data_IF_340859994556
#
_entry.id   IF_340859994556
#
_cell.length_a   1.000
_cell.length_b   1.000
_cell.length_c   1.000
_cell.angle_alpha   90.00
_cell.angle_beta   90.00
_cell.angle_gamma   90.00
#
_symmetry.space_group_name_H-M   'P 1'
#
loop_
_entity.id
_entity.type
_entity.pdbx_description
1 polymer ?
#
# COMPACT_ATOMS: atom_id res chain seq x y z
N UNK A 1 -0.90 -12.55 12.06
CA UNK A 1 -1.74 -13.23 13.30
C UNK A 1 -1.79 -12.04 14.18
N UNK A 2 -2.81 -11.31 14.84
CA UNK A 2 -2.24 -10.10 15.65
C UNK A 2 -2.00 -11.00 17.45
N UNK A 3 -1.33 -10.35 17.77
CA UNK A 3 -1.30 -11.02 19.63
C UNK A 3 -1.57 -9.78 20.51
N UNK A 4 -1.76 -9.92 21.34
CA UNK A 4 -2.28 -8.62 22.85
C UNK A 4 -1.83 -8.88 23.47
N UNK A 5 -1.36 -7.76 24.36
CA UNK A 5 -0.56 -7.82 25.57
C UNK A 5 -1.92 -6.63 26.54
N UNK A 6 -1.42 -6.57 27.76
CA UNK A 6 -2.02 -5.70 28.48
C UNK A 6 -1.02 -5.15 29.13
N UNK A 7 -1.70 -3.70 29.04
CA UNK A 7 -0.66 -2.36 29.57
C UNK A 7 -1.27 -1.88 30.46
N UNK A 8 -0.92 -1.59 31.68
CA UNK A 8 -1.50 -0.78 33.04
C UNK A 8 -3.24 -1.19 32.67
N UNK A 9 -3.96 -2.49 32.04
CA UNK A 9 -5.08 -3.05 32.33
C UNK A 9 -6.25 -2.43 31.22
N UNK A 10 -5.12 -1.78 29.97
CA UNK A 10 -5.05 -2.02 28.45
C UNK A 10 -4.89 -2.23 27.92
N UNK A 11 -5.44 -3.07 26.92
CA UNK A 11 -5.43 -4.28 25.87
C UNK A 11 -4.73 -3.64 24.84
N UNK A 12 -3.68 -3.70 24.06
CA UNK A 12 -2.99 -3.15 22.86
C UNK A 12 -2.57 -4.09 22.19
N UNK A 13 -2.96 -3.96 21.11
CA UNK A 13 -2.07 -4.97 19.82
C UNK A 13 -0.77 -4.89 19.86
N UNK A 14 0.21 -6.05 19.46
CA UNK A 14 1.47 -6.12 19.06
C UNK A 14 1.35 -6.81 17.26
N UNK A 15 2.15 -6.31 16.67
CA UNK A 15 2.17 -6.84 14.95
C UNK A 15 4.06 -7.27 14.68
N UNK A 16 3.93 -8.29 14.13
CA UNK A 16 5.45 -8.75 13.73
C UNK A 16 5.37 -8.63 12.49
N UNK A 17 4.87 -8.46 11.72
CA UNK A 17 4.74 -7.68 10.12
C UNK A 17 4.13 -6.51 9.92
N UNK A 18 4.60 -5.66 8.93
CA UNK A 18 3.80 -4.29 9.13
C UNK A 18 2.63 -4.82 7.48
N UNK A 19 2.74 -5.38 6.78
CA UNK A 19 1.53 -6.06 6.18
C UNK A 19 0.23 -6.41 6.85
N UNK A 20 0.60 -6.96 8.18
CA UNK A 20 -0.11 -7.63 9.10
C UNK A 20 -0.61 -5.97 10.01
N UNK A 21 -0.15 -5.09 10.41
CA UNK A 21 -0.50 -4.24 11.02
C UNK A 21 -1.07 -2.89 9.80
N UNK A 22 -0.52 -2.97 8.95
CA UNK A 22 -1.15 -1.98 7.91
C UNK A 22 -2.53 -2.63 7.20
N UNK A 23 -2.44 -3.80 6.67
CA UNK A 23 -4.18 -4.55 6.88
C UNK A 23 -5.10 -3.82 7.66
N UNK A 24 -4.72 -4.00 9.19
CA UNK A 24 -5.84 -3.71 9.97
C UNK A 24 -5.97 -2.41 9.98
N UNK A 25 -4.87 -1.34 9.75
CA UNK A 25 -5.56 -0.12 10.43
C UNK A 25 -4.87 0.87 9.01
N UNK A 26 -4.39 0.53 8.33
CA UNK A 26 -4.31 1.83 6.80
C UNK A 26 -5.66 1.60 6.30
N UNK A 27 -6.47 3.00 6.26
CA UNK A 27 -7.56 3.11 5.43
C UNK A 27 -6.70 4.06 4.09
N UNK A 28 -6.01 3.46 3.04
CA UNK A 28 -5.50 4.30 1.92
C UNK A 28 -6.47 4.83 0.64
N UNK A 29 -7.25 5.68 1.61
CA UNK A 29 -8.36 6.40 0.54
C UNK A 29 -7.53 7.76 0.70
N UNK A 30 -7.59 8.14 -0.23
CA UNK A 30 -6.86 9.58 -0.50
C UNK A 30 -4.90 9.58 -1.21
N UNK A 31 -5.11 8.82 -2.20
CA UNK A 31 -3.23 8.99 -2.90
C UNK A 31 -3.73 9.91 -4.15
N UNK A 32 -3.25 11.55 -3.61
CA UNK A 32 -3.38 12.55 -4.61
C UNK A 32 -2.86 12.07 -5.89
N UNK A 33 -3.60 11.90 -7.01
CA UNK A 33 -3.07 11.99 -8.60
C UNK A 33 -1.30 12.03 -8.32
N UNK A 34 -0.69 10.58 -7.99
CA UNK A 34 0.54 10.43 -8.09
C UNK A 34 1.33 9.72 -9.51
N UNK A 35 1.99 10.62 -10.03
CA UNK A 35 2.40 10.47 -11.44
C UNK A 35 3.26 8.70 -11.49
N UNK A 36 2.11 7.47 -11.72
CA UNK A 36 2.59 6.19 -11.98
C UNK A 36 3.79 6.07 -12.72
N UNK A 37 5.06 6.08 -12.59
CA UNK A 37 6.29 5.51 -13.34
C UNK A 37 5.67 4.52 -14.74
N UNK A 38 5.22 5.26 -15.92
CA UNK A 38 5.26 4.29 -17.02
C UNK A 38 6.60 3.95 -18.17
N UNK A 39 7.78 3.96 -17.25
CA UNK A 39 8.92 4.05 -17.89
C UNK A 39 9.46 2.80 -18.54
N UNK A 40 8.77 1.72 -17.79
CA UNK A 40 8.86 0.03 -18.13
C UNK A 40 7.84 -0.15 -19.62
N UNK A 41 7.14 0.38 -19.89
CA UNK A 41 6.64 0.55 -21.34
C UNK A 41 7.21 1.05 -22.43
N UNK A 42 8.35 2.23 -22.04
CA UNK A 42 9.18 2.56 -23.54
C UNK A 42 9.86 1.83 -24.47
N UNK A 43 10.12 1.12 -23.86
CA UNK A 43 11.14 -0.29 -24.43
C UNK A 43 10.55 -1.20 -25.39
N UNK A 44 9.47 -0.92 -26.18
CA UNK A 44 9.69 -1.70 -28.04
C UNK A 44 8.99 -1.22 -28.88
N UNK A 45 8.17 0.13 -29.39
CA UNK A 45 7.39 0.32 -30.13
C UNK A 45 7.75 1.26 -31.09
N UNK A 46 9.30 1.72 -31.04
CA UNK A 46 9.50 2.86 -31.73
C UNK A 46 11.01 2.26 -32.80
N UNK A 47 10.35 1.60 -34.03
CA UNK A 47 11.05 1.45 -35.24
C UNK A 47 10.19 0.50 -36.00
N UNK A 48 8.61 0.74 -36.89
CA UNK A 48 8.29 0.48 -37.59
C UNK A 48 7.92 1.37 -38.44
N UNK A 49 8.76 2.29 -39.80
CA UNK A 49 8.44 2.81 -40.17
C UNK A 49 7.07 2.55 -41.23
N UNK A 50 6.17 3.37 -41.13
CA UNK A 50 4.96 3.28 -41.64
C UNK A 50 4.70 3.15 -43.39
N UNK A 51 3.92 2.25 -43.85
CA UNK A 51 2.67 2.87 -44.50
C UNK A 51 1.86 1.82 -45.19
N UNK A 52 0.88 2.45 -45.25
CA UNK A 52 -0.98 2.19 -45.40
C UNK A 52 -2.01 1.91 -44.39
N UNK A 53 -2.84 2.66 -44.85
CA UNK A 53 -4.12 3.05 -44.72
C UNK A 53 -4.63 1.43 -44.32
N UNK A 54 -5.76 1.62 -42.92
CA UNK A 54 -6.75 0.62 -42.81
C UNK A 54 -7.33 1.18 -41.32
N UNK A 55 -8.50 1.35 -41.03
CA UNK A 55 -9.22 1.42 -40.11
C UNK A 55 -8.69 0.80 -38.71
N UNK A 56 -8.15 1.10 -37.56
CA UNK A 56 -7.63 0.49 -36.70
C UNK A 56 -8.06 1.47 -35.18
N UNK A 57 -9.12 1.75 -35.02
CA UNK A 57 -9.45 2.07 -33.67
C UNK A 57 -9.48 0.89 -32.64
N UNK A 58 -9.03 0.31 -31.47
CA UNK A 58 -8.92 -0.50 -30.51
C UNK A 58 -8.02 -1.53 -30.86
N UNK A 59 -6.79 -1.07 -30.79
CA UNK A 59 -5.52 -1.78 -30.00
C UNK A 59 -4.50 -1.33 -29.50
N UNK A 60 -4.08 -0.36 -28.94
CA UNK A 60 -3.25 0.57 -28.37
C UNK A 60 -3.54 0.76 -26.93
N UNK A 61 -4.64 0.86 -26.61
CA UNK A 61 -5.64 0.77 -24.84
C UNK A 61 -5.23 -0.84 -24.39
N UNK A 62 -5.29 -1.73 -25.22
CA UNK A 62 -5.01 -3.05 -24.66
C UNK A 62 -3.37 -3.84 -23.94
N UNK A 63 -2.39 -2.70 -24.61
CA UNK A 63 -1.29 -2.94 -24.31
C UNK A 63 -1.11 -1.96 -23.04
N UNK A 64 -1.72 -1.42 -22.10
CA UNK A 64 -1.53 -0.85 -21.39
C UNK A 64 -1.68 -0.97 -20.31
N UNK A 65 -0.88 -1.60 -18.92
CA UNK A 65 -1.88 -2.09 -17.54
C UNK A 65 -2.75 -1.52 -17.07
N UNK A 66 -3.63 -2.05 -16.78
CA UNK A 66 -4.64 -1.55 -16.01
C UNK A 66 -4.49 -1.55 -14.21
N UNK A 67 -3.35 -2.48 -13.89
CA UNK A 67 -2.98 -2.61 -12.69
C UNK A 67 -1.95 -2.24 -12.61
N UNK A 68 -1.00 -1.49 -11.45
CA UNK A 68 0.48 -1.48 -10.96
C UNK A 68 0.27 -1.56 -9.93
N UNK A 69 1.43 -2.36 -9.42
CA UNK A 69 2.72 -2.46 -7.99
C UNK A 69 3.06 -1.36 -7.46
N UNK A 70 2.63 -1.07 -6.34
CA UNK A 70 2.88 0.24 -5.59
C UNK A 70 3.75 -0.56 -4.12
N UNK A 71 4.82 0.21 -3.73
CA UNK A 71 5.14 0.26 -2.42
C UNK A 71 5.06 1.04 -1.64
N UNK A 72 5.01 1.47 -0.31
CA UNK A 72 4.44 1.63 0.32
C UNK A 72 5.20 1.55 2.40
N UNK A 73 5.68 2.73 2.03
CA UNK A 73 6.86 3.08 3.00
C UNK A 73 5.78 3.56 4.52
N UNK A 74 5.56 3.05 5.82
CA UNK A 74 4.75 3.69 7.05
C UNK A 74 5.60 5.33 7.28
N UNK A 75 6.59 5.58 7.12
CA UNK A 75 7.28 7.00 7.45
C UNK A 75 6.65 8.02 6.57
N UNK A 76 6.71 7.25 5.14
CA UNK A 76 6.64 8.12 3.82
C UNK A 76 5.50 8.17 3.43
N UNK A 77 4.55 7.05 3.27
CA UNK A 77 3.41 7.19 2.56
C UNK A 77 1.83 7.25 3.41
N UNK A 78 2.17 7.71 4.79
CA UNK A 78 1.27 7.42 5.65
C UNK A 78 1.00 7.97 6.83
N UNK A 79 -0.32 8.35 7.21
CA UNK A 79 -0.21 9.78 8.55
C UNK A 79 -0.08 9.19 9.66
N UNK A 80 1.14 8.35 9.97
CA UNK A 80 1.75 7.30 11.06
C UNK A 80 2.81 7.92 11.66
N UNK A 81 2.61 8.08 13.53
CA UNK A 81 3.20 8.39 14.07
C UNK A 81 3.98 7.39 15.38
N UNK A 82 5.34 7.51 15.34
CA UNK A 82 5.98 6.80 16.56
C UNK A 82 5.92 7.64 17.83
N UNK A 83 6.46 7.02 18.51
CA UNK A 83 6.62 6.97 19.87
C UNK A 83 5.80 7.64 21.07
N UNK A 84 5.86 8.59 22.03
CA UNK A 84 5.19 9.05 23.35
C UNK A 84 3.92 9.08 23.22
N UNK A 85 2.83 8.44 23.45
CA UNK A 85 1.41 8.49 23.46
C UNK A 85 0.93 8.70 24.94
N UNK A 86 -0.18 9.45 25.12
CA UNK A 86 -0.83 9.41 26.50
C UNK A 86 -1.73 8.99 26.11
N UNK A 87 -2.79 8.23 26.85
CA UNK A 87 -4.27 7.99 26.86
C UNK A 87 -4.51 7.81 28.27
N UNK A 88 -5.90 8.71 28.65
CA UNK A 88 -6.38 8.95 29.58
C UNK A 88 -5.47 9.15 30.85
N UNK A 89 -4.33 9.63 30.76
CA UNK A 89 -3.27 10.34 31.65
C UNK A 89 -2.32 9.15 32.13
N UNK A 90 -2.61 8.15 31.44
CA UNK A 90 -1.67 6.56 30.96
C UNK A 90 -0.37 6.91 30.11
N UNK A 91 0.89 6.73 30.43
CA UNK A 91 2.36 6.85 29.65
C UNK A 91 2.49 5.75 29.31
N UNK A 92 2.41 5.43 27.74
CA UNK A 92 3.15 4.23 27.16
C UNK A 92 4.38 3.99 26.92
N UNK A 93 4.65 3.29 26.80
CA UNK A 93 5.92 2.68 26.96
C UNK A 93 6.90 3.05 25.45
N UNK A 94 7.25 3.60 24.90
CA UNK A 94 7.94 4.00 24.05
C UNK A 94 8.43 2.46 23.19
N UNK A 95 8.79 1.53 23.73
CA UNK A 95 9.60 0.53 23.26
C UNK A 95 9.21 -0.95 24.07
N UNK A 96 8.96 -1.86 23.67
CA UNK A 96 8.73 -3.10 24.76
C UNK A 96 9.43 -4.34 24.19
N UNK A 97 9.98 -4.98 25.23
CA UNK A 97 10.57 -6.29 24.83
C UNK A 97 9.16 -7.80 25.01
N UNK A 98 9.29 -8.56 23.95
CA UNK A 98 8.88 -9.63 23.72
C UNK A 98 9.97 -10.98 23.15
N UNK A 99 9.35 -11.65 24.17
CA UNK A 99 10.60 -13.00 23.99
C UNK A 99 11.98 -12.93 22.79
N UNK A 100 12.63 -11.43 23.64
CA UNK A 100 13.97 -10.90 23.24
C UNK A 100 14.21 -10.22 21.77
N UNK A 101 12.34 -9.90 21.13
CA UNK A 101 12.33 -9.06 20.16
C UNK A 101 11.44 -7.64 20.76
N UNK A 102 12.61 -6.63 20.21
CA UNK A 102 11.81 -5.44 20.36
C UNK A 102 10.64 -4.84 19.90
N UNK A 103 9.92 -4.18 20.05
CA UNK A 103 8.65 -3.70 19.71
C UNK A 103 8.46 -1.91 19.69
N UNK A 104 8.26 -1.11 18.84
CA UNK A 104 8.16 0.25 18.74
C UNK A 104 6.46 0.66 18.66
N UNK A 105 6.48 1.81 19.57
CA UNK A 105 4.71 2.46 19.85
C UNK A 105 4.61 2.79 18.31
N UNK A 106 3.50 2.34 18.10
CA UNK A 106 2.72 2.98 16.44
C UNK A 106 1.75 3.50 16.44
N UNK A 107 1.27 3.99 15.93
CA UNK A 107 -0.06 4.69 15.76
C UNK A 107 -0.51 5.59 14.62
N UNK A 108 -1.78 5.31 13.77
CA UNK A 108 -2.35 5.70 12.88
C UNK A 108 -3.97 6.55 13.45
N UNK A 109 -3.87 7.02 14.92
CA UNK A 109 -4.95 7.78 15.64
C UNK A 109 -4.31 8.24 16.91
N UNK A 110 -4.69 9.09 17.56
CA UNK A 110 -4.64 9.80 18.31
C UNK A 110 -5.47 8.76 19.89
N UNK A 111 -5.73 7.94 19.38
CA UNK A 111 -6.99 6.53 20.44
C UNK A 111 -6.24 5.59 20.12
N UNK A 112 -5.38 5.07 18.94
CA UNK A 112 -5.35 3.72 18.88
C UNK A 112 -4.00 3.31 19.10
N UNK A 113 -3.27 2.45 19.77
CA UNK A 113 -2.02 1.90 20.53
C UNK A 113 -1.70 0.84 20.22
N UNK A 114 -0.92 0.66 19.24
CA UNK A 114 0.07 -0.56 18.86
C UNK A 114 1.03 -0.77 19.14
N UNK A 115 1.91 -2.14 18.98
CA UNK A 115 3.24 -2.51 19.14
C UNK A 115 3.96 -3.12 17.95
N UNK A 116 4.89 -2.43 16.99
CA UNK A 116 5.30 -3.23 15.71
C UNK A 116 6.75 -3.31 15.72
N UNK A 117 7.25 -4.76 15.45
CA UNK A 117 8.17 -4.84 15.44
C UNK A 117 9.66 -4.28 14.76
N UNK A 118 10.23 -3.38 15.49
CA UNK A 118 11.67 -2.25 15.29
C UNK A 118 11.35 -3.35 13.86
N UNK A 119 12.43 -4.42 13.87
CA UNK A 119 13.15 -4.53 12.76
C UNK A 119 12.27 -4.86 10.95
N UNK A 120 10.90 -4.63 11.80
CA UNK A 120 10.24 -4.45 10.45
C UNK A 120 9.47 -3.06 9.67
N UNK A 121 9.53 -1.87 11.08
CA UNK A 121 9.11 -0.64 10.28
C UNK A 121 9.32 -0.24 9.10
N UNK A 122 10.95 -0.39 8.51
CA UNK A 122 11.53 -0.08 7.84
C UNK A 122 11.15 -0.74 6.34
N UNK A 123 10.16 -1.89 6.49
CA UNK A 123 10.01 -2.60 5.54
C UNK A 123 9.04 -2.22 4.87
N UNK A 124 8.86 -1.96 2.92
CA UNK A 124 8.34 -1.75 2.35
C UNK A 124 6.85 -2.64 2.71
N UNK A 125 5.66 -2.43 2.30
CA UNK A 125 4.48 -3.45 1.96
C UNK A 125 3.75 -2.87 0.65
N UNK A 126 3.35 -3.69 -0.14
CA UNK A 126 3.23 -3.30 -1.89
C UNK A 126 1.67 -3.68 -1.67
N UNK A 127 1.07 -2.58 -2.73
CA UNK A 127 -0.24 -2.41 -2.86
C UNK A 127 -0.53 -2.57 -4.48
N UNK A 128 -1.80 -2.62 -4.82
CA UNK A 128 -2.23 -2.44 -6.01
C UNK A 128 -3.12 -1.06 -6.42
N UNK A 129 -2.51 -0.27 -7.25
CA UNK A 129 -3.46 0.69 -8.19
C UNK A 129 -4.12 -0.11 -9.24
N UNK A 130 -5.30 0.39 -9.20
CA UNK A 130 -6.00 0.28 -10.52
C UNK A 130 -5.72 1.29 -11.77
N UNK A 131 -5.12 1.38 -13.03
CA UNK A 131 -5.92 2.55 -13.60
C UNK A 131 -7.31 2.15 -13.79
N UNK A 132 -8.16 2.75 -13.47
CA UNK A 132 -9.52 2.56 -14.06
C UNK A 132 -9.71 4.20 -14.36
N UNK A 133 -9.80 3.80 -16.15
CA UNK A 133 -10.20 5.25 -17.31
C UNK A 133 -11.59 4.91 -16.91
N UNK A 134 -12.17 5.63 -16.26
CA UNK A 134 -13.96 5.67 -16.27
C UNK A 134 -14.27 7.18 -16.80
N UNK A 135 -14.42 7.06 -18.29
CA UNK A 135 -15.36 8.40 -18.77
C UNK A 135 -16.29 8.24 -18.79
N UNK A 136 -16.71 9.24 -18.25
CA UNK A 136 -18.28 9.84 -18.12
C UNK A 136 -18.15 11.00 -18.04
N UNK A 137 -18.95 11.50 -19.47
CA UNK A 137 -19.26 12.25 -19.41
C UNK A 137 -18.15 13.49 -19.61
N UNK A 138 -16.81 12.96 -20.20
CA UNK A 138 -15.77 13.54 -20.56
C UNK A 138 -14.99 13.96 -19.29
N UNK A 139 -14.89 13.13 -18.07
CA UNK A 139 -14.19 13.05 -17.12
C UNK A 139 -13.42 12.12 -16.79
N UNK A 140 -12.14 11.66 -16.71
CA UNK A 140 -11.58 11.10 -15.99
C UNK A 140 -11.80 10.55 -15.10
N UNK A 141 -12.19 9.34 -14.17
CA UNK A 141 -12.51 9.11 -13.11
C UNK A 141 -11.68 8.16 -13.06
N UNK A 142 -10.85 8.14 -11.85
CA UNK A 142 -10.04 7.06 -11.13
C UNK A 142 -10.34 6.29 -9.98
N UNK A 143 -10.47 4.67 -10.16
CA UNK A 143 -11.38 4.35 -8.97
C UNK A 143 -10.25 2.97 -8.23
N UNK A 144 -10.34 3.53 -7.03
CA UNK A 144 -9.59 2.90 -6.18
C UNK A 144 -10.27 1.29 -6.02
N UNK A 145 -9.94 0.45 -5.62
CA UNK A 145 -10.59 -0.87 -5.26
C UNK A 145 -11.29 -0.25 -3.74
N UNK A 146 -12.52 -0.67 -3.27
CA UNK A 146 -12.76 -0.76 -1.97
C UNK A 146 -12.18 -1.26 -0.88
N UNK A 147 -11.42 -2.63 -1.27
CA UNK A 147 -10.91 -3.70 -0.60
C UNK A 147 -9.63 -3.24 -0.51
N UNK A 148 -8.80 -2.99 -0.10
CA UNK A 148 -7.51 -2.69 -0.38
C UNK A 148 -6.41 -4.01 0.24
N UNK A 149 -5.88 -4.78 -1.46
CA UNK A 149 -4.83 -5.69 -0.69
C UNK A 149 -3.51 -5.06 -0.53
N UNK A 150 -2.89 -5.61 0.43
CA UNK A 150 -1.45 -5.62 0.81
C UNK A 150 -1.04 -6.58 0.62
N UNK A 151 0.71 -6.79 0.14
CA UNK A 151 1.12 -7.83 0.14
C UNK A 151 2.45 -7.70 0.67
N UNK A 152 3.34 -8.75 1.12
CA UNK A 152 4.76 -8.49 1.95
C UNK A 152 5.84 -8.70 1.25
N UNK A 153 5.14 -8.86 -0.12
CA UNK A 153 6.76 -8.64 -1.14
C UNK A 153 5.82 -8.59 -2.39
N UNK A 154 7.04 -8.07 -3.09
CA UNK A 154 6.98 -7.11 -4.51
C UNK A 154 6.75 -8.43 -5.14
N UNK A 155 6.99 -9.48 -5.38
CA UNK A 155 6.58 -10.89 -6.52
C UNK A 155 5.46 -10.96 -6.21
N UNK A 156 4.93 -10.85 -4.75
CA UNK A 156 3.24 -11.54 -4.82
C UNK A 156 2.74 -10.40 -5.25
N UNK A 157 2.90 -9.07 -5.22
CA UNK A 157 2.06 -8.05 -5.60
C UNK A 157 1.74 -8.06 -7.15
N UNK A 158 3.42 -8.46 -7.56
CA UNK A 158 3.75 -8.21 -9.32
C UNK A 158 2.47 -9.33 -9.59
N UNK A 159 3.24 -10.91 -9.48
CA UNK A 159 2.33 -12.04 -9.54
C UNK A 159 0.66 -11.76 -10.14
N UNK A 160 0.05 -10.81 -9.18
CA UNK A 160 -1.15 -10.71 -8.92
C UNK A 160 -1.47 -9.32 -10.17
N UNK A 161 -1.00 -8.42 -10.39
CA UNK A 161 -0.72 -6.86 -11.19
C UNK A 161 -1.28 -7.89 -12.65
N UNK A 162 -0.04 -8.82 -12.53
CA UNK A 162 0.47 -9.56 -14.13
C UNK A 162 -0.84 -10.56 -14.21
N UNK A 163 -1.46 -11.18 -13.54
CA UNK A 163 -2.86 -11.86 -13.26
C UNK A 163 -3.80 -11.19 -14.44
N UNK A 164 -4.36 -9.99 -13.31
CA UNK A 164 -5.18 -8.62 -13.52
C UNK A 164 -4.93 -8.18 -15.04
N UNK A 165 -3.99 -7.91 -15.63
CA UNK A 165 -3.61 -6.76 -16.56
C UNK A 165 -3.67 -8.17 -17.91
N UNK A 166 -3.70 -9.38 -17.83
CA UNK A 166 -3.75 -10.37 -18.73
C UNK A 166 -5.20 -11.07 -19.33
N UNK A 167 -6.03 -10.08 -18.65
CA UNK A 167 -7.63 -10.46 -18.76
C UNK A 167 -8.17 -9.50 -19.50
#
# INVERSE_FOLDING_TARGET
>A
MTTYIEINGIVVQVYDSVCDYVSQNARFSNYSDEKVDLSHLSDKDTDKDTDKDTDKDTDEESKIPKVFVRPVLLYKDLNFSVGKQIIDGIEFPEIIEIDGSEYELVNFGEHEISYLKTDSIDKPVYTLIYRTERVINGMHLYCYPSDLEIFETEEAAQAKADELNNI
#
